data_IF_466584123956
#
_entry.id   IF_466584123956
#
_cell.length_a   1.000
_cell.length_b   1.000
_cell.length_c   1.000
_cell.angle_alpha   90.00
_cell.angle_beta   90.00
_cell.angle_gamma   90.00
#
_symmetry.space_group_name_H-M   'P 1'
#
loop_
_entity.id
_entity.type
_entity.pdbx_description
1 polymer ?
#
# COMPACT_ATOMS: atom_id res chain seq x y z
N UNK A 1 -38.25 -28.21 29.90
CA UNK A 1 -38.25 -27.86 28.47
C UNK A 1 -37.74 -26.90 28.70
N UNK A 2 -36.70 -27.06 27.12
CA UNK A 2 -35.25 -26.39 26.95
C UNK A 2 -35.91 -25.47 26.04
N UNK A 3 -35.34 -24.03 26.49
CA UNK A 3 -35.50 -23.19 24.86
C UNK A 3 -34.23 -22.37 24.90
N UNK A 4 -32.99 -22.86 24.45
CA UNK A 4 -31.69 -21.84 24.21
C UNK A 4 -32.06 -21.01 23.30
N UNK A 5 -31.79 -19.41 23.10
CA UNK A 5 -31.98 -18.29 21.78
C UNK A 5 -30.72 -17.97 21.92
N UNK A 6 -30.13 -18.03 20.85
CA UNK A 6 -29.04 -17.02 20.75
C UNK A 6 -29.05 -15.20 20.94
N UNK A 7 -27.34 -14.80 21.56
CA UNK A 7 -27.25 -13.73 21.12
C UNK A 7 -27.39 -12.90 19.82
N UNK A 8 -27.58 -11.56 20.15
CA UNK A 8 -27.01 -11.02 19.18
C UNK A 8 -26.66 -9.39 19.99
N UNK A 9 -25.17 -9.14 19.09
CA UNK A 9 -24.26 -7.43 19.37
C UNK A 9 -24.74 -6.81 18.70
N UNK A 10 -25.20 -5.73 19.48
CA UNK A 10 -25.57 -4.27 18.62
C UNK A 10 -24.22 -3.45 18.84
N UNK A 11 -23.56 -3.36 17.53
CA UNK A 11 -22.54 -2.90 17.21
C UNK A 11 -22.48 -1.27 17.26
N UNK A 12 -21.72 -1.57 18.43
CA UNK A 12 -21.09 -0.05 18.66
C UNK A 12 -20.43 1.21 17.33
N UNK A 13 -21.76 2.09 17.21
CA UNK A 13 -21.50 2.80 16.13
C UNK A 13 -20.28 3.30 15.70
N UNK A 14 -18.93 2.94 14.71
CA UNK A 14 -18.42 3.10 14.11
C UNK A 14 -17.81 5.02 14.04
N UNK A 15 -17.48 5.63 14.84
CA UNK A 15 -17.40 6.81 15.10
C UNK A 15 -16.20 7.11 13.81
N UNK A 16 -16.60 7.80 12.52
CA UNK A 16 -15.95 8.61 12.03
C UNK A 16 -14.52 9.24 12.71
N UNK A 17 -13.55 8.81 12.67
CA UNK A 17 -12.17 9.29 13.41
C UNK A 17 -12.06 10.34 12.97
N UNK A 18 -11.79 11.31 13.44
CA UNK A 18 -11.24 12.82 12.82
C UNK A 18 -10.01 12.36 12.51
N UNK A 19 -9.31 13.48 11.74
CA UNK A 19 -7.95 12.80 10.74
C UNK A 19 -7.00 13.07 11.80
N UNK A 20 -6.46 12.05 12.44
CA UNK A 20 -5.25 12.10 13.80
C UNK A 20 -4.11 13.07 12.67
N UNK A 21 -3.66 14.10 13.14
CA UNK A 21 -2.63 14.56 12.71
C UNK A 21 -1.84 14.07 13.03
N UNK A 22 -0.29 14.53 12.55
CA UNK A 22 0.99 13.80 12.38
C UNK A 22 1.68 13.29 14.07
N UNK A 23 1.18 13.65 14.91
CA UNK A 23 1.39 12.78 16.19
C UNK A 23 1.71 11.00 16.48
N UNK A 24 1.65 10.51 15.00
CA UNK A 24 2.39 9.08 15.31
C UNK A 24 3.13 8.52 13.82
N UNK A 25 3.59 10.01 13.47
CA UNK A 25 4.82 9.70 12.20
C UNK A 25 5.65 10.50 13.05
N UNK A 26 6.97 9.37 12.91
CA UNK A 26 8.50 9.61 12.81
C UNK A 26 8.92 10.59 11.75
N UNK A 27 10.07 11.17 12.51
CA UNK A 27 10.51 12.01 10.73
C UNK A 27 10.45 11.40 9.47
N UNK A 28 10.87 9.98 9.15
CA UNK A 28 11.49 8.99 8.06
C UNK A 28 9.85 9.13 7.64
N UNK A 29 8.96 9.41 8.26
CA UNK A 29 7.56 9.03 7.78
C UNK A 29 6.92 10.12 7.03
N UNK A 30 7.33 11.17 7.90
CA UNK A 30 6.65 12.91 7.09
C UNK A 30 8.02 12.71 5.71
N UNK A 31 9.15 12.69 5.54
CA UNK A 31 9.73 12.91 4.98
C UNK A 31 9.24 11.90 3.41
N UNK A 32 9.30 10.48 3.91
CA UNK A 32 8.30 9.90 3.16
C UNK A 32 7.21 10.64 2.34
N UNK A 33 6.36 10.96 3.56
CA UNK A 33 4.70 11.52 2.88
C UNK A 33 5.25 12.63 1.92
N UNK A 34 6.48 13.77 2.11
CA UNK A 34 6.76 14.87 1.15
C UNK A 34 7.16 14.06 0.09
N UNK A 35 8.00 13.31 0.05
CA UNK A 35 8.48 12.96 -1.12
C UNK A 35 7.29 12.40 -1.93
N UNK A 36 6.57 12.02 -1.30
CA UNK A 36 5.33 11.10 -1.96
C UNK A 36 4.41 12.37 -3.12
N UNK A 37 4.17 13.20 -1.55
CA UNK A 37 3.41 14.50 -2.45
C UNK A 37 4.15 15.29 -3.16
N UNK A 38 5.62 15.27 -3.58
CA UNK A 38 6.24 15.81 -4.59
C UNK A 38 6.15 15.25 -5.78
N UNK A 39 5.73 13.69 -5.34
CA UNK A 39 6.23 12.87 -6.94
C UNK A 39 5.11 13.26 -8.25
N UNK A 40 5.47 13.98 -8.58
CA UNK A 40 4.92 13.92 -10.23
C UNK A 40 4.73 13.57 -11.90
N UNK A 41 5.39 11.73 -10.67
CA UNK A 41 5.50 11.12 -12.45
C UNK A 41 7.15 10.72 -12.61
N UNK A 42 7.20 9.95 -13.86
CA UNK A 42 8.56 9.86 -14.13
C UNK A 42 8.84 11.27 -15.74
N UNK A 43 7.54 11.84 -15.75
CA UNK A 43 7.84 12.74 -17.44
C UNK A 43 8.03 12.07 -18.54
N UNK A 44 9.02 12.59 -19.66
CA UNK A 44 9.24 11.83 -20.80
C UNK A 44 10.42 10.60 -20.60
N UNK A 45 10.85 10.35 -19.92
CA UNK A 45 12.09 9.43 -19.36
C UNK A 45 11.52 8.55 -18.33
N UNK A 46 10.29 7.81 -18.96
CA UNK A 46 9.46 6.94 -17.65
C UNK A 46 10.93 5.63 -17.66
N UNK A 47 11.04 5.28 -16.40
CA UNK A 47 11.75 3.99 -16.43
C UNK A 47 11.20 2.76 -17.14
N UNK A 48 11.76 2.08 -17.65
CA UNK A 48 10.84 0.87 -18.23
C UNK A 48 10.19 -0.08 -17.05
N UNK A 49 9.49 -0.87 -17.54
CA UNK A 49 8.36 -1.56 -16.72
C UNK A 49 9.21 -2.63 -15.94
N UNK A 50 10.94 -2.96 -16.51
CA UNK A 50 12.02 -3.78 -16.26
C UNK A 50 12.41 -2.68 -14.87
N UNK A 51 12.68 -1.61 -15.01
CA UNK A 51 13.39 -0.81 -14.12
C UNK A 51 12.46 -0.31 -12.94
N UNK A 52 11.11 -0.31 -13.01
CA UNK A 52 10.27 -0.46 -12.01
C UNK A 52 10.63 -1.60 -10.92
N UNK A 53 10.07 -2.48 -11.43
CA UNK A 53 9.91 -4.29 -11.08
C UNK A 53 11.49 -4.09 -10.32
N UNK A 54 12.69 -4.17 -11.10
CA UNK A 54 14.13 -4.03 -10.08
C UNK A 54 13.67 -3.21 -9.17
N UNK A 55 13.31 -1.95 -8.89
CA UNK A 55 13.42 -0.89 -7.66
C UNK A 55 12.68 -1.70 -6.77
N UNK A 56 11.16 -1.84 -7.14
CA UNK A 56 10.26 -2.31 -6.35
C UNK A 56 11.30 -3.87 -5.58
N UNK A 57 11.93 -4.91 -6.00
CA UNK A 57 12.08 -5.62 -5.26
C UNK A 57 13.75 -5.36 -4.97
N UNK A 58 14.12 -4.73 -5.49
CA UNK A 58 15.23 -4.19 -4.04
C UNK A 58 14.51 -2.91 -2.94
N UNK A 59 13.43 -2.28 -2.87
CA UNK A 59 13.26 -1.94 -2.00
C UNK A 59 12.29 -3.19 -1.04
N UNK A 60 11.76 -4.36 -1.20
CA UNK A 60 10.61 -4.76 -0.89
C UNK A 60 10.80 -5.45 0.64
N UNK A 61 12.19 -6.05 0.81
CA UNK A 61 13.08 -6.47 1.95
C UNK A 61 12.73 -5.38 3.26
N UNK A 62 13.21 -4.01 2.91
CA UNK A 62 13.30 -3.23 4.08
C UNK A 62 11.70 -2.21 3.71
N UNK A 63 10.84 -2.83 3.06
CA UNK A 63 9.21 -2.23 3.36
C UNK A 63 8.52 -3.92 4.10
N UNK A 64 9.63 -4.59 4.43
CA UNK A 64 8.34 -6.06 5.04
C UNK A 64 7.53 -6.82 4.60
N UNK A 65 7.89 -6.85 3.45
CA UNK A 65 7.13 -7.31 2.00
C UNK A 65 7.92 -8.91 2.19
N UNK A 66 7.14 -10.06 2.29
CA UNK A 66 7.64 -11.34 2.14
C UNK A 66 7.52 -12.30 0.61
N UNK A 67 8.63 -12.88 0.25
CA UNK A 67 8.80 -13.13 -0.95
C UNK A 67 7.57 -13.75 -2.01
N UNK A 68 6.34 -14.30 -0.97
CA UNK A 68 5.23 -14.16 -1.84
C UNK A 68 4.05 -13.16 -2.58
N UNK A 69 4.74 -11.74 -2.22
CA UNK A 69 4.01 -10.44 -2.19
C UNK A 69 4.72 -10.10 -3.10
N UNK A 70 6.63 -10.31 -3.11
CA UNK A 70 7.22 -9.99 -4.35
C UNK A 70 6.93 -10.85 -5.55
N UNK A 71 6.37 -12.13 -5.49
CA UNK A 71 6.25 -13.20 -6.13
C UNK A 71 4.87 -12.43 -7.00
N UNK A 72 3.69 -12.16 -6.31
CA UNK A 72 2.71 -11.71 -6.53
C UNK A 72 2.84 -11.22 -7.58
N UNK A 73 3.27 -9.90 -7.16
CA UNK A 73 3.46 -8.63 -8.04
C UNK A 73 4.28 -8.90 -9.27
N UNK A 74 5.38 -9.40 -9.22
CA UNK A 74 6.13 -10.03 -10.28
C UNK A 74 5.41 -10.37 -11.31
N UNK A 75 4.29 -11.46 -10.83
CA UNK A 75 3.68 -12.17 -12.30
C UNK A 75 2.40 -10.70 -12.58
N UNK A 76 1.82 -9.76 -11.82
CA UNK A 76 1.13 -9.06 -12.21
C UNK A 76 1.72 -8.12 -13.19
N UNK A 77 3.31 -7.78 -13.11
CA UNK A 77 3.98 -7.37 -13.81
C UNK A 77 4.11 -7.71 -15.42
N UNK A 78 3.55 -9.53 -15.25
CA UNK A 78 3.67 -9.86 -16.67
C UNK A 78 2.85 -9.25 -17.80
N UNK A 79 1.56 -9.30 -16.96
CA UNK A 79 0.66 -8.83 -17.51
C UNK A 79 0.53 -7.39 -18.24
N UNK A 80 0.89 -6.24 -17.36
CA UNK A 80 0.73 -5.14 -17.86
C UNK A 80 1.16 -4.82 -18.90
N UNK A 81 0.57 -3.72 -19.60
CA UNK A 81 0.82 -2.89 -20.78
C UNK A 81 1.36 -1.63 -20.11
N UNK A 82 2.51 -0.94 -21.37
CA UNK A 82 3.07 0.04 -21.28
C UNK A 82 2.37 1.34 -21.04
N UNK A 83 1.34 1.25 -21.30
CA UNK A 83 0.26 2.40 -21.08
C UNK A 83 -0.38 2.05 -19.65
N UNK A 84 -0.03 1.25 -18.87
CA UNK A 84 -0.54 1.26 -17.45
C UNK A 84 0.67 1.93 -16.22
N UNK A 85 1.60 2.27 -16.99
CA UNK A 85 2.63 3.37 -16.81
C UNK A 85 3.34 4.74 -17.15
N UNK A 86 1.70 4.93 -18.12
CA UNK A 86 2.11 6.40 -18.00
C UNK A 86 1.49 6.95 -17.15
#
# INVERSE_FOLDING_TARGET
>A
MTTETHGSAMHEGHRAGRPTGVRRLSTALLESEDLAADFNGFGENAPTKGAILSAFKAAAPFLGYGSKVVHAIDWLFRFSSPQDWL
#
